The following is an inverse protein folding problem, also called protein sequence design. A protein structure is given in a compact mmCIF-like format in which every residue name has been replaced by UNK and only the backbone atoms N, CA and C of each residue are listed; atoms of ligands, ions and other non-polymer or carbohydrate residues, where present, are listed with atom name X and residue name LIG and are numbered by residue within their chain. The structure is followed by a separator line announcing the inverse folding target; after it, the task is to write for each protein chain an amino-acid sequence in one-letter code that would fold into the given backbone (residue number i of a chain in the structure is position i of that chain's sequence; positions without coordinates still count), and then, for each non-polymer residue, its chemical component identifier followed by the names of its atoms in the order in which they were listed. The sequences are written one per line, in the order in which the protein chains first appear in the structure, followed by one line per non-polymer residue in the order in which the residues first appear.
data_IF_334619540857
#
_entry.id   IF_334619540857
#
_cell.length_a   1.000
_cell.length_b   1.000
_cell.length_c   1.000
_cell.angle_alpha   90.00
_cell.angle_beta   90.00
_cell.angle_gamma   90.00
#
_symmetry.space_group_name_H-M   'P 1'
#
loop_
_entity.id
_entity.type
_entity.pdbx_description
1 polymer ?
#
# COMPACT_ATOMS: atom_id res chain seq x y z
N UNK A 1 9.09 -10.22 14.16
CA UNK A 1 7.96 -10.21 13.07
C UNK A 1 7.93 -11.37 12.37
N UNK A 2 7.57 -12.58 12.63
CA UNK A 2 7.61 -13.90 11.22
C UNK A 2 6.85 -12.95 10.11
N UNK A 3 6.76 -12.51 9.45
CA UNK A 3 6.02 -12.32 8.02
C UNK A 3 5.60 -13.80 7.10
N UNK A 4 4.42 -13.72 7.45
CA UNK A 4 4.05 -14.97 6.55
C UNK A 4 4.56 -15.62 5.14
N UNK A 5 3.90 -16.80 5.07
CA UNK A 5 4.45 -17.26 3.28
C UNK A 5 5.93 -17.78 3.50
N UNK A 6 6.52 -18.03 2.38
CA UNK A 6 7.45 -18.56 1.92
C UNK A 6 8.33 -18.23 0.86
N UNK A 7 9.54 -18.27 1.04
CA UNK A 7 10.29 -17.26 -0.35
C UNK A 7 10.17 -18.31 -0.82
N UNK A 8 10.48 -17.64 -2.49
CA UNK A 8 10.36 -18.68 -3.72
C UNK A 8 11.72 -18.05 -4.41
N UNK A 9 12.91 -17.28 -4.21
CA UNK A 9 13.53 -16.46 -4.56
C UNK A 9 14.72 -15.66 -3.83
N UNK A 10 16.06 -16.23 -3.61
CA UNK A 10 16.92 -15.67 -2.49
C UNK A 10 16.59 -13.88 -3.07
N UNK A 11 15.97 -13.48 -4.40
CA UNK A 11 16.45 -11.98 -4.61
C UNK A 11 15.19 -11.26 -5.06
N UNK A 12 15.08 -10.09 -4.92
CA UNK A 12 14.34 -9.00 -5.30
C UNK A 12 13.40 -9.34 -6.08
N UNK A 13 12.07 -9.45 -6.61
CA UNK A 13 11.36 -9.67 -7.76
C UNK A 13 10.33 -8.63 -8.29
N UNK A 14 9.46 -9.04 -8.56
CA UNK A 14 8.39 -8.48 -9.44
C UNK A 14 7.81 -7.56 -8.20
N UNK A 15 7.32 -8.49 -7.13
CA UNK A 15 6.23 -8.04 -6.21
C UNK A 15 6.60 -7.10 -5.22
N UNK A 16 8.31 -7.34 -4.92
CA UNK A 16 8.87 -6.40 -4.42
C UNK A 16 9.21 -5.15 -4.83
N UNK A 17 9.66 -5.07 -5.96
CA UNK A 17 9.72 -3.98 -6.89
C UNK A 17 8.49 -2.83 -6.90
N UNK A 18 7.01 -3.30 -6.87
CA UNK A 18 5.81 -3.17 -7.24
C UNK A 18 5.45 -2.70 -5.83
N UNK A 19 5.60 -3.33 -4.65
CA UNK A 19 5.70 -2.73 -3.39
C UNK A 19 6.38 -1.19 -3.40
N UNK A 20 7.61 -1.32 -3.88
CA UNK A 20 8.73 -0.16 -3.60
C UNK A 20 8.08 0.87 -4.89
N UNK A 21 7.66 0.67 -5.84
CA UNK A 21 6.78 1.60 -6.59
C UNK A 21 5.75 2.23 -6.15
N UNK A 22 5.18 1.40 -5.65
CA UNK A 22 4.19 2.20 -4.53
C UNK A 22 4.13 3.36 -3.46
N UNK A 23 5.66 2.74 -2.65
CA UNK A 23 5.75 3.69 -1.86
C UNK A 23 6.56 4.92 -2.60
N UNK A 24 7.41 4.69 -3.35
CA UNK A 24 7.76 6.04 -3.98
C UNK A 24 6.85 7.27 -4.98
N UNK A 25 5.87 6.42 -4.97
CA UNK A 25 4.31 7.07 -5.72
C UNK A 25 4.01 7.89 -4.43
N UNK A 26 3.70 7.24 -3.12
CA UNK A 26 3.29 7.98 -2.29
C UNK A 26 4.30 9.11 -1.96
N UNK A 27 5.93 8.77 -1.50
CA UNK A 27 6.88 9.20 -1.40
C UNK A 27 6.87 10.84 -1.94
N UNK A 28 6.80 11.19 -3.41
CA UNK A 28 6.93 11.73 -4.45
C UNK A 28 5.66 12.83 -4.81
N UNK A 29 4.07 12.29 -4.22
CA UNK A 29 2.75 12.35 -4.51
C UNK A 29 2.47 12.52 -5.67
N UNK A 30 2.71 11.24 -6.57
CA UNK A 30 2.34 11.02 -7.39
C UNK A 30 1.12 10.05 -7.23
N UNK A 31 0.03 10.77 -6.74
CA UNK A 31 -1.45 9.92 -5.95
C UNK A 31 -2.38 9.18 -7.31
N UNK A 32 -1.97 9.82 -8.31
CA UNK A 32 -2.95 9.26 -9.62
C UNK A 32 -2.14 7.63 -9.69
N UNK A 33 -0.60 7.32 -9.73
CA UNK A 33 0.03 5.95 -9.68
C UNK A 33 -0.27 5.69 -8.12
N UNK A 34 -0.21 5.78 -7.49
CA UNK A 34 -0.43 5.12 -6.02
C UNK A 34 -1.58 4.55 -5.98
N UNK A 35 -3.16 5.70 -6.52
CA UNK A 35 -4.06 4.91 -6.71
C UNK A 35 -4.45 4.06 -7.39
N UNK A 36 -3.92 4.07 -8.64
CA UNK A 36 -4.08 3.28 -9.81
C UNK A 36 -3.35 1.48 -9.33
N UNK A 37 -2.30 1.28 -8.53
CA UNK A 37 -1.61 0.19 -7.93
C UNK A 37 -2.54 -0.74 -6.36
N UNK A 38 -3.46 0.19 -6.31
CA UNK A 38 -4.20 -0.61 -5.21
C UNK A 38 -5.58 -1.86 -5.85
N UNK A 39 -5.84 -2.65 -5.01
CA UNK A 39 -6.61 -3.44 -5.47
C UNK A 39 -7.74 -3.34 -5.35
N UNK A 40 -8.77 -3.62 -6.90
CA UNK A 40 -9.90 -3.23 -6.41
C UNK A 40 -10.57 -3.59 -5.18
N UNK A 41 -10.39 -4.22 -4.62
CA UNK A 41 -10.92 -4.19 -2.97
C UNK A 41 -11.17 -2.95 -1.90
N UNK A 42 -9.48 -2.46 -2.51
CA UNK A 42 -9.24 -1.63 -1.47
C UNK A 42 -9.39 -0.65 -1.94
N UNK A 43 -9.37 0.30 -3.21
CA UNK A 43 -10.08 1.15 -3.75
C UNK A 43 -11.50 1.17 -3.56
N UNK A 44 -12.32 0.02 -3.57
CA UNK A 44 -13.88 -0.03 -3.33
C UNK A 44 -13.79 0.32 -1.63
N UNK A 45 -12.79 -0.26 -1.35
CA UNK A 45 -13.01 0.70 0.36
C UNK A 45 -12.82 1.92 0.74
N UNK A 46 -12.06 1.84 0.35
CA UNK A 46 -11.40 3.79 0.40
C UNK A 46 -12.38 4.63 0.05
N UNK A 47 -12.25 4.48 -1.01
CA UNK A 47 -13.62 6.02 -1.23
C UNK A 47 -15.02 5.50 -0.33
N UNK A 48 -15.50 4.67 -0.26
CA UNK A 48 -16.71 3.66 0.41
C UNK A 48 -16.13 4.56 2.07
N UNK A 49 -15.24 4.49 2.28
CA UNK A 49 -14.51 5.14 3.78
C UNK A 49 -14.83 6.82 3.66
N UNK A 50 -14.40 7.29 2.78
CA UNK A 50 -13.80 8.49 2.85
C UNK A 50 -15.64 9.33 2.08
N UNK A 51 -16.23 8.37 1.13
CA UNK A 51 -17.73 8.89 1.34
C UNK A 51 -18.79 9.38 2.63
N UNK A 52 -18.31 8.17 3.38
CA UNK A 52 -19.03 8.30 4.57
C UNK A 52 -18.45 9.57 5.48
N UNK A 53 -17.38 9.43 5.88
CA UNK A 53 -16.61 10.38 6.69
C UNK A 53 -16.81 11.81 6.31
N UNK A 54 -16.89 12.28 4.87
CA UNK A 54 -17.00 13.21 4.10
C UNK A 54 -18.78 13.18 4.01
N UNK A 55 -19.75 12.73 3.90
CA UNK A 55 -20.94 12.50 3.74
C UNK A 55 -21.62 12.73 2.45
N UNK A 56 -20.55 12.31 1.62
CA UNK A 56 -20.76 12.32 -0.28
C UNK A 56 -21.75 11.06 -0.54
N UNK A 57 -22.36 11.25 -1.56
CA UNK A 57 -23.19 10.12 -2.23
C UNK A 57 -21.91 9.35 -2.82
N UNK A 58 -22.71 8.39 -2.59
CA UNK A 58 -21.95 6.72 -3.05
C UNK A 58 -21.57 6.81 -4.61
N UNK A 59 -22.52 7.47 -5.09
CA UNK A 59 -22.36 7.43 -6.69
C UNK A 59 -21.06 8.51 -6.96
N UNK A 60 -21.41 9.44 -6.66
CA UNK A 60 -20.27 10.72 -6.68
C UNK A 60 -18.86 10.28 -6.25
N UNK A 61 -18.78 9.99 -4.90
CA UNK A 61 -17.41 8.90 -4.46
C UNK A 61 -16.77 7.93 -5.60
N UNK A 62 -17.88 6.90 -5.74
CA UNK A 62 -17.31 5.95 -7.05
C UNK A 62 -16.74 6.61 -8.40
N UNK A 63 -17.74 8.10 -9.25
CA UNK A 63 -16.95 8.74 -10.28
C UNK A 63 -15.47 9.54 -9.86
N UNK A 64 -15.75 10.00 -8.53
CA UNK A 64 -14.16 10.52 -8.33
C UNK A 64 -13.46 9.31 -8.51
N UNK A 65 -13.28 8.25 -7.31
CA UNK A 65 -12.43 7.20 -7.83
C UNK A 65 -12.12 6.35 -9.02
N UNK A 66 -12.71 6.59 -9.98
CA UNK A 66 -12.62 6.41 -11.38
C UNK A 66 -12.74 7.09 -12.67
N UNK A 67 -13.00 8.01 -12.38
CA UNK A 67 -13.05 9.22 -13.39
C UNK A 67 -11.86 10.24 -13.01
N UNK A 68 -10.75 10.09 -13.66
CA UNK A 68 -9.48 11.09 -13.02
C UNK A 68 -9.89 12.51 -13.48
N UNK A 69 -10.61 12.78 -14.52
CA UNK A 69 -11.20 14.32 -14.32
C UNK A 69 -12.37 14.88 -13.77
N UNK A 70 -12.84 13.84 -12.36
CA UNK A 70 -13.56 14.03 -11.45
C UNK A 70 -13.67 15.37 -10.99
N UNK A 71 -14.37 16.20 -10.62
CA UNK A 71 -13.96 17.49 -9.47
C UNK A 71 -13.80 17.10 -8.19
N UNK A 72 -13.68 15.94 -7.47
CA UNK A 72 -13.20 15.57 -6.02
C UNK A 72 -12.55 14.58 -6.45
N UNK A 73 -11.74 14.39 -7.35
CA UNK A 73 -10.39 13.29 -7.41
C UNK A 73 -8.98 13.56 -6.79
N UNK A 74 -9.20 14.90 -6.84
CA UNK A 74 -7.82 15.44 -5.64
C UNK A 74 -8.09 15.07 -4.42
N UNK A 75 -9.46 15.43 -4.33
CA UNK A 75 -9.61 15.80 -2.52
C UNK A 75 -9.80 14.34 -1.98
N UNK A 76 -10.08 13.42 -2.71
CA UNK A 76 -10.30 11.60 -2.41
C UNK A 76 -8.82 11.25 -2.16
N UNK A 77 -8.18 11.93 -3.23
CA UNK A 77 -6.57 11.22 -3.28
C UNK A 77 -5.38 11.96 -1.92
N UNK A 78 -5.71 12.95 -1.91
CA UNK A 78 -5.44 14.08 -0.64
C UNK A 78 -5.65 13.49 0.85
N UNK A 79 -7.03 12.88 0.91
CA UNK A 79 -6.91 12.29 2.20
C UNK A 79 -6.81 10.90 2.15
N UNK A 80 -6.43 9.99 0.60
CA UNK A 80 -5.91 9.07 0.87
C UNK A 80 -4.53 8.70 0.59
N UNK A 81 -4.21 9.52 0.54
CA UNK A 81 -2.31 10.03 1.03
C UNK A 81 -2.24 10.68 2.49
N UNK A 82 -3.11 11.45 2.94
CA UNK A 82 -3.05 11.35 4.30
C UNK A 82 -3.41 10.44 5.40
N UNK A 83 -4.28 9.50 4.87
CA UNK A 83 -4.08 8.09 5.89
C UNK A 83 -2.83 7.35 5.54
N UNK A 84 -2.35 7.35 4.22
CA UNK A 84 -0.66 6.68 3.86
C UNK A 84 0.04 6.88 5.13
N UNK A 85 0.39 8.18 4.47
CA UNK A 85 1.38 8.69 6.09
C UNK A 85 1.05 8.80 7.42
N UNK A 86 -0.03 8.77 8.11
CA UNK A 86 -0.47 8.64 9.01
C UNK A 86 0.34 7.32 9.46
N UNK A 87 0.46 6.16 9.00
CA UNK A 87 1.01 4.90 8.91
C UNK A 87 2.65 4.91 8.90
N UNK A 88 2.98 5.51 7.73
CA UNK A 88 4.46 5.59 7.35
C UNK A 88 4.78 6.87 7.00
N UNK A 89 5.80 7.48 8.14
CA UNK A 89 6.29 8.87 7.87
C UNK A 89 6.49 9.03 6.86
N UNK A 90 7.14 10.16 6.32
CA UNK A 90 7.60 10.39 4.69
C UNK A 90 8.82 10.31 4.94
N UNK A 91 9.42 10.27 6.13
CA UNK A 91 11.47 10.40 6.25
C UNK A 91 11.53 8.65 5.73
N UNK A 92 10.15 7.79 6.42
CA UNK A 92 10.61 6.04 6.12
C UNK A 92 10.45 6.06 4.86
N UNK A 93 9.78 6.26 3.98
CA UNK A 93 9.99 6.21 2.77
C UNK A 93 10.94 6.44 1.37
N UNK A 94 11.64 7.29 2.17
CA UNK A 94 12.76 8.48 1.28
C UNK A 94 14.01 6.86 1.31
N UNK A 95 14.35 6.15 2.59
CA UNK A 95 15.17 5.29 2.01
C UNK A 95 14.85 3.66 2.28
N UNK A 96 14.08 3.35 1.06
CA UNK A 96 13.56 2.10 1.04
C UNK A 96 14.56 0.78 0.19
N UNK A 97 14.33 0.11 0.96
CA UNK A 97 14.97 -0.97 0.15
C UNK A 97 14.11 -2.23 -0.29
N UNK A 98 14.23 -3.42 -1.27
CA UNK A 98 13.24 -4.22 -1.59
C UNK A 98 14.23 -5.61 -1.52
N UNK A 99 13.52 -6.26 -0.45
CA UNK A 99 14.08 -7.65 0.18
C UNK A 99 12.99 -8.54 -0.63
N UNK A 100 13.44 -9.81 -0.85
CA UNK A 100 12.65 -11.08 -1.35
C UNK A 100 11.12 -11.39 -0.99
N UNK A 101 10.50 -11.20 -1.77
CA UNK A 101 8.51 -11.40 -1.44
C UNK A 101 8.58 -12.88 -0.93
N UNK A 102 7.71 -12.68 0.03
CA UNK A 102 7.20 -14.05 0.77
C UNK A 102 5.65 -14.35 0.50
N UNK A 103 5.69 -15.39 0.17
CA UNK A 103 4.45 -15.69 -0.71
C UNK A 103 3.58 -16.61 -0.37
N UNK A 104 1.85 -16.34 0.25
CA UNK A 104 1.29 -17.15 1.06
C UNK A 104 0.77 -18.04 -0.23
N UNK A 105 0.28 -17.84 -0.96
CA UNK A 105 -0.01 -18.86 -2.47
C UNK A 105 0.24 -18.29 -3.93
N UNK A 106 -0.31 -18.37 -4.83
CA UNK A 106 0.24 -17.91 -5.75
C UNK A 106 -0.26 -16.69 -5.98
N UNK A 107 -1.75 -16.27 -5.38
CA UNK A 107 -1.90 -14.88 -5.67
C UNK A 107 -2.35 -14.02 -4.33
N UNK A 108 -1.36 -14.24 -3.33
CA UNK A 108 -1.11 -13.17 -2.54
C UNK A 108 0.26 -13.70 -1.60
N UNK A 109 0.98 -12.22 -1.59
CA UNK A 109 2.58 -11.88 -1.30
C UNK A 109 2.42 -10.88 0.35
N UNK A 110 3.46 -11.05 0.41
CA UNK A 110 3.35 -10.09 1.81
C UNK A 110 5.19 -9.15 0.85
N UNK A 111 5.20 -8.26 0.54
CA UNK A 111 6.86 -7.58 0.07
C UNK A 111 6.78 -6.70 1.01
N UNK A 112 8.39 -6.75 1.70
CA UNK A 112 8.75 -6.37 2.85
C UNK A 112 9.44 -5.15 2.57
N UNK A 113 9.89 -4.35 2.74
CA UNK A 113 10.78 -2.79 2.50
C UNK A 113 11.26 -2.32 3.54
N UNK A 114 12.70 -2.41 3.28
CA UNK A 114 13.32 -2.35 4.70
C UNK A 114 13.82 -1.03 4.77
N UNK A 115 13.81 -0.16 6.11
CA UNK A 115 14.68 1.47 6.39
C UNK A 115 16.14 1.23 5.70
N UNK A 116 16.68 2.03 5.30
CA UNK A 116 17.69 2.65 5.05
C UNK A 116 18.84 1.10 3.91
N UNK A 117 18.35 0.60 3.25
CA UNK A 117 18.85 0.00 2.20
C UNK A 117 18.43 0.37 0.98
N UNK A 118 19.29 1.02 0.08
CA UNK A 118 19.20 1.14 -0.58
C UNK A 118 19.58 0.77 -2.35
N UNK A 119 20.55 -0.50 -1.80
CA UNK A 119 21.29 -1.40 -2.59
C UNK A 119 20.99 -2.40 -2.29
N UNK A 120 20.54 -3.33 -3.15
CA UNK A 120 20.56 -4.91 -2.71
C UNK A 120 20.46 -5.51 -1.83
N UNK A 121 19.50 -6.07 -1.50
CA UNK A 121 18.99 -7.01 -0.20
C UNK A 121 19.95 -8.00 -0.50
N UNK A 122 20.43 -8.87 -1.21
CA UNK A 122 20.94 -10.52 -1.39
C UNK A 122 22.12 -10.40 -0.08
N UNK A 123 22.19 -9.76 0.96
CA UNK A 123 22.97 -9.93 2.50
C UNK A 123 22.89 -9.41 3.30
N UNK A 124 21.18 -9.87 3.45
CA UNK A 124 19.95 -9.38 5.22
C UNK A 124 20.56 -10.73 5.62
N UNK A 125 21.36 -10.41 6.29
CA UNK A 125 21.79 -11.50 7.59
C UNK A 125 20.82 -11.46 8.24
N UNK A 126 20.61 -13.25 8.88
CA UNK A 126 19.39 -13.57 9.18
C UNK A 126 19.18 -13.10 10.87
N UNK A 127 19.94 -12.54 11.15
CA UNK A 127 20.15 -11.92 12.77
C UNK A 127 19.99 -10.85 13.18
N UNK A 128 19.53 -9.68 12.53
CA UNK A 128 19.61 -8.33 12.70
C UNK A 128 17.23 -8.44 12.50
N UNK A 129 17.07 -7.82 13.41
CA UNK A 129 16.01 -6.73 12.86
C UNK A 129 16.08 -5.81 12.52
N UNK A 130 15.25 -5.81 11.23
CA UNK A 130 15.20 -4.56 10.59
C UNK A 130 13.62 -4.12 10.50
N UNK A 131 13.75 -2.47 10.63
CA UNK A 131 12.47 -1.50 10.32
C UNK A 131 12.59 -1.68 8.89
N UNK A 132 10.70 -1.73 9.38
CA UNK A 132 10.51 -1.48 7.04
C UNK A 132 8.93 -1.53 7.42
N UNK A 133 8.63 -1.51 5.87
CA UNK A 133 7.15 -1.31 5.43
C UNK A 133 6.71 -3.10 5.17
N UNK A 134 5.48 -3.32 5.89
CA UNK A 134 4.99 -4.78 5.34
C UNK A 134 3.88 -4.06 4.37
N UNK A 135 3.69 -4.93 3.09
CA UNK A 135 2.88 -4.55 2.18
C UNK A 135 2.17 -5.77 1.55
N UNK A 136 0.58 -6.20 2.10
CA UNK A 136 0.61 -6.95 1.49
C UNK A 136 -0.30 -6.88 -0.15
N UNK A 137 -0.07 -8.03 -1.05
CA UNK A 137 0.07 -7.83 -2.36
C UNK A 137 -0.99 -8.70 -2.69
N UNK A 138 -1.93 -8.30 -3.57
CA UNK A 138 -2.63 -9.27 -4.44
C UNK A 138 -3.01 -9.47 -5.73
N UNK A 139 -2.28 -10.39 -6.79
CA UNK A 139 -2.29 -10.67 -7.99
C UNK A 139 -3.85 -10.80 -8.79
N UNK A 140 -4.25 -9.52 -9.05
CA UNK A 140 -5.45 -9.17 -10.05
C UNK A 140 -5.24 -9.09 -11.35
N UNK A 141 -5.73 -9.45 -12.28
CA UNK A 141 -6.01 -9.48 -13.63
C UNK A 141 -4.10 -9.57 -14.57
N UNK A 142 -3.43 -10.45 -13.66
CA UNK A 142 -1.98 -10.76 -14.48
C UNK A 142 -1.48 -9.96 -13.41
N UNK A 143 -1.79 -8.45 -12.74
CA UNK A 143 -0.42 -7.64 -12.26
C UNK A 143 -1.18 -7.73 -10.35
N UNK A 144 0.35 -7.53 -9.84
CA UNK A 144 0.18 -7.19 -8.31
C UNK A 144 -0.32 -6.14 -7.69
N UNK A 145 -1.36 -6.13 -7.37
CA UNK A 145 -1.68 -4.62 -6.56
C UNK A 145 -1.45 -4.70 -5.46
N UNK A 146 -1.48 -3.89 -4.62
CA UNK A 146 -1.40 -3.26 -3.23
C UNK A 146 -2.63 -3.43 -2.53
N UNK A 147 -2.69 -4.79 -1.83
CA UNK A 147 -3.73 -5.28 -0.69
C UNK A 147 -3.78 -4.63 0.92
N UNK A 148 -4.52 -3.67 0.93
CA UNK A 148 -4.92 -2.96 2.61
C UNK A 148 -5.70 -3.29 3.27
N UNK A 149 -6.27 -4.38 3.62
CA UNK A 149 -7.10 -4.61 4.31
C UNK A 149 -7.35 -4.56 6.08
N UNK A 150 -5.80 -4.25 6.40
CA UNK A 150 -5.77 -3.28 7.40
C UNK A 150 -6.77 -2.10 8.01
N UNK A 151 -6.82 -1.66 6.56
CA UNK A 151 -7.51 -0.05 6.65
C UNK A 151 -8.95 -0.15 7.23
N UNK A 152 -9.73 -1.28 6.64
CA UNK A 152 -11.10 -1.80 7.40
C UNK A 152 -11.27 -1.45 8.85
N UNK A 153 -10.57 -1.21 9.56
CA UNK A 153 -10.15 -1.47 11.12
C UNK A 153 -9.85 0.12 11.66
N UNK A 154 -9.94 0.96 10.99
CA UNK A 154 -9.54 2.43 11.11
C UNK A 154 -10.79 3.02 11.64
N UNK A 155 -11.72 2.67 12.15
CA UNK A 155 -12.69 2.96 13.27
C UNK A 155 -13.76 2.32 13.83
N UNK A 156 -13.19 1.71 14.91
CA UNK A 156 -13.21 1.33 16.14
C UNK A 156 -13.21 2.15 17.11
N UNK A 157 -12.61 3.21 17.34
CA UNK A 157 -12.88 4.66 18.23
C UNK A 157 -13.57 5.94 17.89
N UNK A 158 -15.30 5.74 17.71
CA UNK A 158 -15.92 6.56 17.71
C UNK A 158 -17.11 5.98 18.59
N UNK A 159 -16.39 5.42 19.93
CA UNK A 159 -17.50 5.46 21.01
C UNK A 159 -16.53 6.06 22.19
N UNK A 160 -16.56 7.58 22.07
CA UNK A 160 -16.60 8.51 23.73
C UNK A 160 -18.04 8.92 23.97
N UNK A 161 -18.30 7.94 25.23
CA UNK A 161 -19.30 8.93 26.21
C UNK A 161 -20.49 9.44 25.71
#
# INVERSE_FOLDING_TARGET
MRIPGEQRSQYPDEVGQRAGEFAAAIRDNDMEQAWAMLSKETRGMRFGVWATQQKIDMQVAYRAAYDSTHPMRTALLTDFRQLVLRFWALDDLADLGVTPTRYVDDIHAFAFLPFGVTNDATWITHRRVMSGVILPMLLEEGEWQVDLPGWRFLQTTRQAS
#
